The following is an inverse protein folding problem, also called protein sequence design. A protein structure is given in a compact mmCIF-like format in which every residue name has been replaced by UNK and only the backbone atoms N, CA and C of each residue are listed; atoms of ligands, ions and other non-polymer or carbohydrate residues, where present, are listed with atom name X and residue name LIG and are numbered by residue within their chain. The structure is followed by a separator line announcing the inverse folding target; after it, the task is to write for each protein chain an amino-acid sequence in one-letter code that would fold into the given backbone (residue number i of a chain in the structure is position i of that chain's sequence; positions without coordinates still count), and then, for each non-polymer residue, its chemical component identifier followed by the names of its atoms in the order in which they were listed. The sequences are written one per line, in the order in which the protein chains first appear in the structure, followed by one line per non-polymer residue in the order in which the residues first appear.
data_IF_604455034601
#
_entry.id   IF_604455034601
#
_cell.length_a   1.000
_cell.length_b   1.000
_cell.length_c   1.000
_cell.angle_alpha   90.00
_cell.angle_beta   90.00
_cell.angle_gamma   90.00
#
_symmetry.space_group_name_H-M   'P 1'
#
loop_
_entity.id
_entity.type
_entity.pdbx_description
1 polymer ?
#
# COMPACT_ATOMS: atom_id res chain seq x y z
N UNK A 1 -4.26 12.25 1.95
CA UNK A 1 -3.83 12.27 0.70
C UNK A 1 -3.68 11.10 -0.11
N UNK A 2 -4.48 10.64 -1.00
CA UNK A 2 -4.34 10.04 -2.34
C UNK A 2 -2.81 9.95 -2.86
N UNK A 3 -1.83 8.96 -2.37
CA UNK A 3 -0.21 8.52 -2.71
C UNK A 3 -0.77 8.17 -4.74
N UNK A 4 -1.26 7.06 -4.65
CA UNK A 4 -1.35 6.59 -6.08
C UNK A 4 -2.58 7.45 -6.41
N UNK A 5 -2.28 7.81 -7.36
CA UNK A 5 -3.25 8.56 -8.63
C UNK A 5 -4.38 7.43 -9.05
N UNK A 6 -3.75 6.52 -9.59
CA UNK A 6 -4.29 5.43 -10.16
C UNK A 6 -5.66 5.09 -9.59
N UNK A 7 -7.25 5.02 -10.53
CA UNK A 7 -8.01 4.49 -10.05
C UNK A 7 -7.94 2.53 -10.32
N UNK A 8 -9.57 2.08 -10.02
CA UNK A 8 -9.25 0.75 -10.28
C UNK A 8 -9.44 0.52 -11.49
N UNK A 9 -10.14 1.41 -12.26
CA UNK A 9 -10.64 1.41 -14.00
C UNK A 9 -9.25 1.18 -14.26
N UNK A 10 -8.28 2.45 -13.85
CA UNK A 10 -7.20 2.76 -14.44
C UNK A 10 -6.19 1.54 -14.17
N UNK A 11 -5.99 0.33 -12.93
CA UNK A 11 -5.43 -0.73 -12.74
C UNK A 11 -5.99 -1.40 -13.62
N UNK A 12 -7.15 -2.09 -13.71
CA UNK A 12 -7.83 -2.79 -14.64
C UNK A 12 -7.27 -2.85 -16.13
N UNK A 13 -7.07 -1.61 -16.81
CA UNK A 13 -7.02 -1.48 -18.03
C UNK A 13 -5.07 -1.89 -18.39
N UNK A 14 -4.59 -1.84 -17.36
CA UNK A 14 -3.33 -1.56 -17.21
C UNK A 14 -2.99 -2.65 -17.38
N UNK A 15 -3.71 -3.83 -16.30
CA UNK A 15 -3.60 -5.41 -16.41
C UNK A 15 -3.72 -5.86 -17.48
N UNK A 16 -4.83 -5.51 -18.42
CA UNK A 16 -5.50 -6.35 -19.56
C UNK A 16 -4.48 -5.88 -21.01
N UNK A 17 -3.85 -4.56 -20.56
CA UNK A 17 -2.72 -4.49 -21.82
C UNK A 17 -1.45 -5.52 -21.98
N UNK A 18 -1.14 -5.97 -20.42
CA UNK A 18 -0.04 -6.44 -20.32
C UNK A 18 0.01 -7.70 -20.21
N UNK A 19 -1.92 -8.42 -20.42
CA UNK A 19 -1.96 -9.89 -20.42
C UNK A 19 -2.13 -10.67 -18.87
N UNK A 20 -2.12 -9.28 -17.92
CA UNK A 20 -1.83 -10.00 -15.95
C UNK A 20 -3.43 -10.11 -15.89
N UNK A 21 -4.04 -11.00 -15.04
CA UNK A 21 -5.16 -11.43 -14.86
C UNK A 21 -4.85 -11.01 -13.30
N UNK A 22 -4.58 -10.73 -12.88
CA UNK A 22 -3.81 -9.88 -11.30
C UNK A 22 -2.69 -9.85 -10.97
N UNK A 23 -2.57 -8.65 -9.68
CA UNK A 23 -1.71 -7.96 -9.14
C UNK A 23 -0.13 -8.77 -9.07
N UNK A 24 -1.58 -10.15 -8.62
CA UNK A 24 -0.16 -11.34 -8.21
C UNK A 24 0.47 -12.00 -9.57
N UNK A 25 0.18 -11.83 -10.35
CA UNK A 25 0.58 -12.06 -11.85
C UNK A 25 2.21 -11.19 -12.17
N UNK A 26 1.92 -10.23 -11.26
CA UNK A 26 3.62 -9.23 -11.79
C UNK A 26 4.79 -9.93 -10.84
N UNK A 27 4.70 -11.13 -10.00
CA UNK A 27 5.07 -11.02 -9.09
C UNK A 27 5.67 -12.98 -9.22
N UNK A 28 5.28 -13.36 -10.32
CA UNK A 28 5.66 -14.52 -10.86
C UNK A 28 7.10 -14.87 -10.06
N UNK A 29 7.92 -14.66 -10.55
CA UNK A 29 9.39 -15.00 -10.47
C UNK A 29 9.67 -15.19 -9.34
N UNK A 30 9.13 -14.59 -7.90
CA UNK A 30 9.36 -14.12 -6.52
C UNK A 30 8.73 -16.00 -5.82
N UNK A 31 9.70 -16.49 -5.82
CA UNK A 31 9.36 -18.13 -5.03
C UNK A 31 8.46 -17.41 -3.70
N UNK A 32 7.32 -18.33 -3.52
CA UNK A 32 6.26 -18.59 -2.67
C UNK A 32 6.52 -18.25 -1.38
N UNK A 33 7.71 -19.10 -0.81
CA UNK A 33 8.53 -18.95 0.29
C UNK A 33 9.10 -18.17 0.91
N UNK A 34 9.10 -16.64 -0.14
CA UNK A 34 9.30 -15.50 -0.26
C UNK A 34 8.24 -14.42 0.26
N UNK A 35 7.00 -15.03 -0.04
CA UNK A 35 5.43 -14.27 0.08
C UNK A 35 5.41 -14.27 1.77
N UNK A 36 4.87 -12.79 2.15
CA UNK A 36 4.12 -13.12 3.45
C UNK A 36 2.87 -13.56 2.99
N UNK A 37 2.35 -13.59 3.92
CA UNK A 37 1.00 -14.20 4.05
C UNK A 37 -0.15 -14.03 4.67
N UNK A 38 0.04 -12.66 4.24
CA UNK A 38 -0.92 -11.68 5.14
C UNK A 38 0.21 -10.14 5.23
N UNK A 39 -0.55 -9.17 5.37
CA UNK A 39 -0.44 -7.89 6.02
C UNK A 39 1.56 -8.32 6.83
N UNK A 40 2.34 -6.74 6.27
CA UNK A 40 3.23 -6.83 7.71
C UNK A 40 2.20 -6.27 8.51
N UNK A 41 3.57 -6.84 9.68
CA UNK A 41 2.92 -6.61 11.20
C UNK A 41 3.57 -4.57 11.71
N UNK A 42 2.66 -3.77 10.99
CA UNK A 42 2.27 -2.18 11.31
C UNK A 42 0.85 -2.32 11.69
N UNK A 43 0.89 -1.27 12.14
CA UNK A 43 -0.24 -0.69 12.44
C UNK A 43 -1.25 -0.28 11.02
N UNK A 44 -2.57 -0.32 11.00
CA UNK A 44 -3.29 -0.08 10.01
C UNK A 44 -2.95 1.42 9.40
N UNK A 45 -3.40 1.78 8.39
CA UNK A 45 -3.07 3.48 7.63
C UNK A 45 -4.12 4.01 8.37
N UNK A 46 -3.45 5.52 8.48
CA UNK A 46 -4.07 6.56 9.12
C UNK A 46 -4.26 7.96 8.25
N UNK A 47 -5.54 8.49 8.42
CA UNK A 47 -5.90 9.92 7.35
C UNK A 47 -4.58 10.60 7.81
N UNK A 48 -4.90 11.72 7.21
CA UNK A 48 -3.43 12.63 7.10
C UNK A 48 -4.12 13.48 8.37
N UNK A 49 -4.91 14.07 8.80
CA UNK A 49 -5.48 14.66 9.93
C UNK A 49 -4.91 13.52 11.28
N UNK A 50 -4.97 12.76 10.95
CA UNK A 50 -4.94 11.42 11.96
C UNK A 50 -3.11 11.33 12.06
N UNK A 51 -2.55 11.32 11.63
CA UNK A 51 -0.84 11.12 10.81
C UNK A 51 -0.34 12.66 11.59
N UNK A 52 -1.22 13.88 11.32
CA UNK A 52 -0.45 15.64 12.16
C UNK A 52 -0.76 14.97 13.51
N UNK A 53 -1.96 14.87 13.79
CA UNK A 53 -1.90 14.78 15.56
C UNK A 53 -1.32 13.95 15.85
N UNK A 54 -1.02 12.35 15.55
CA UNK A 54 0.26 11.80 16.47
C UNK A 54 1.09 12.38 16.50
N UNK A 55 1.82 12.90 15.24
CA UNK A 55 3.76 13.33 15.16
C UNK A 55 3.43 14.69 15.83
N UNK A 56 2.47 15.36 15.99
CA UNK A 56 2.74 16.53 16.68
C UNK A 56 2.67 16.45 18.37
N UNK A 57 1.49 15.40 18.87
CA UNK A 57 1.41 14.79 20.02
C UNK A 57 2.65 14.20 20.65
N UNK A 58 3.39 13.00 19.48
CA UNK A 58 4.89 12.69 19.53
C UNK A 58 5.49 13.98 19.97
N UNK A 59 5.77 14.93 18.99
CA UNK A 59 6.86 16.04 19.38
C UNK A 59 6.64 16.47 20.51
N UNK A 60 5.47 17.09 21.30
CA UNK A 60 5.29 17.62 22.60
C UNK A 60 5.81 16.86 23.83
N UNK A 61 6.76 15.68 23.93
CA UNK A 61 6.81 14.94 24.81
C UNK A 61 8.46 15.08 24.74
N UNK A 62 9.02 16.35 24.05
CA UNK A 62 10.20 17.00 24.38
C UNK A 62 10.55 17.99 24.85
N UNK A 63 9.25 18.74 25.23
CA UNK A 63 9.05 19.71 25.83
C UNK A 63 9.24 19.52 27.72
#
# INVERSE_FOLDING_TARGET
MRYLPQTDADRAEMLALIGAASIDDLYVDVPRSAWLDGPVDLPPHQGELQVERAMAAMAGKNL
#
